data_IF_393904562121
#
_entry.id   IF_393904562121
#
_cell.length_a   1.000
_cell.length_b   1.000
_cell.length_c   1.000
_cell.angle_alpha   90.00
_cell.angle_beta   90.00
_cell.angle_gamma   90.00
#
_symmetry.space_group_name_H-M   'P 1'
#
loop_
_entity.id
_entity.type
_entity.pdbx_description
1 polymer ?
#
# COMPACT_ATOMS: atom_id res chain seq x y z
N UNK A 1 21.25 -19.68 -28.49
CA UNK A 1 23.04 -19.38 -27.18
C UNK A 1 22.35 -20.10 -26.34
N UNK A 2 23.82 -20.20 -25.10
CA UNK A 2 23.62 -21.27 -23.81
C UNK A 2 23.08 -19.53 -22.90
N UNK A 3 23.20 -19.94 -21.92
CA UNK A 3 23.16 -19.05 -20.91
C UNK A 3 24.56 -18.67 -20.40
N UNK A 4 25.32 -17.92 -20.10
CA UNK A 4 26.86 -17.85 -19.12
C UNK A 4 26.30 -18.43 -17.78
N UNK A 5 27.47 -19.28 -17.62
CA UNK A 5 27.49 -20.44 -16.57
C UNK A 5 27.44 -19.88 -15.17
N UNK A 6 27.77 -18.21 -14.69
CA UNK A 6 27.70 -17.63 -13.81
C UNK A 6 26.37 -17.28 -13.47
N UNK A 7 25.58 -17.14 -14.65
CA UNK A 7 23.65 -16.44 -14.78
C UNK A 7 23.23 -17.91 -14.55
N UNK A 8 23.44 -19.36 -14.90
CA UNK A 8 22.93 -20.73 -15.24
C UNK A 8 21.37 -21.31 -13.71
N UNK A 9 22.63 -20.63 -12.52
CA UNK A 9 21.27 -20.67 -11.23
C UNK A 9 20.37 -20.01 -10.88
N UNK A 10 20.43 -18.55 -11.17
CA UNK A 10 19.58 -17.57 -11.51
C UNK A 10 17.98 -18.25 -11.76
N UNK A 11 17.10 -17.01 -11.36
CA UNK A 11 15.21 -16.80 -11.56
C UNK A 11 15.30 -16.03 -12.45
N UNK A 12 14.32 -15.40 -13.17
CA UNK A 12 13.43 -14.45 -13.47
C UNK A 12 11.74 -14.50 -12.52
N UNK A 13 11.14 -13.57 -12.28
CA UNK A 13 10.44 -13.74 -11.53
C UNK A 13 8.92 -12.86 -12.03
N UNK A 14 7.53 -13.11 -11.83
CA UNK A 14 6.37 -12.54 -12.04
C UNK A 14 5.91 -12.86 -10.92
N UNK A 15 4.74 -11.61 -10.66
CA UNK A 15 4.03 -11.42 -9.37
C UNK A 15 2.92 -11.06 -10.04
N UNK A 16 1.35 -11.56 -9.55
CA UNK A 16 0.21 -11.23 -9.59
C UNK A 16 -0.24 -11.26 -8.49
N UNK A 17 -1.63 -10.90 -8.23
CA UNK A 17 -2.79 -10.93 -7.65
C UNK A 17 -3.29 -12.46 -7.45
N UNK A 18 -3.56 -13.24 -6.13
CA UNK A 18 -4.28 -14.15 -6.01
C UNK A 18 -5.92 -14.35 -7.12
N UNK A 19 -6.54 -13.77 -7.04
CA UNK A 19 -7.79 -13.29 -7.90
C UNK A 19 -7.56 -13.99 -9.23
N UNK A 20 -6.12 -13.48 -10.04
CA UNK A 20 -5.49 -14.24 -10.88
C UNK A 20 -5.45 -15.49 -11.38
N UNK A 21 -5.50 -16.33 -10.14
CA UNK A 21 -5.14 -17.55 -10.35
C UNK A 21 -6.14 -18.80 -11.36
N UNK A 22 -7.22 -18.29 -11.02
CA UNK A 22 -8.43 -19.04 -11.76
C UNK A 22 -7.61 -18.56 -13.47
N UNK A 23 -7.80 -17.27 -13.77
CA UNK A 23 -7.39 -17.32 -15.35
C UNK A 23 -6.20 -17.89 -15.75
N UNK A 24 -5.35 -17.48 -14.77
CA UNK A 24 -3.79 -18.06 -15.08
C UNK A 24 -3.37 -20.25 -15.20
N UNK A 25 -4.59 -20.70 -14.00
CA UNK A 25 -4.67 -22.20 -14.35
C UNK A 25 -5.10 -22.63 -15.70
N UNK A 26 -6.06 -21.78 -16.36
CA UNK A 26 -6.46 -21.84 -17.38
C UNK A 26 -6.04 -21.50 -18.96
N UNK A 27 -4.91 -20.49 -18.99
CA UNK A 27 -4.87 -19.76 -19.83
C UNK A 27 -2.75 -19.58 -19.77
N UNK A 28 -2.43 -19.57 -18.76
CA UNK A 28 -0.97 -19.80 -18.20
C UNK A 28 -0.91 -18.30 -18.30
N UNK A 29 0.35 -17.54 -18.48
CA UNK A 29 0.34 -16.16 -18.74
C UNK A 29 -0.01 -15.65 -19.72
N UNK A 30 -0.55 -14.48 -20.20
CA UNK A 30 -1.03 -14.21 -21.85
C UNK A 30 -0.35 -12.69 -21.88
N UNK A 31 0.22 -12.56 -22.39
CA UNK A 31 0.88 -10.98 -22.81
C UNK A 31 -0.59 -9.63 -22.74
N UNK A 32 -0.70 -8.54 -22.78
CA UNK A 32 -1.65 -7.34 -22.81
C UNK A 32 -2.61 -7.86 -24.23
N UNK A 33 -1.74 -7.58 -25.31
CA UNK A 33 -2.30 -7.64 -26.62
C UNK A 33 -2.83 -8.94 -26.68
N UNK A 34 -2.83 -10.04 -26.07
CA UNK A 34 -3.13 -11.58 -26.39
C UNK A 34 -4.94 -11.45 -26.57
N UNK A 35 -5.08 -12.03 -28.20
CA UNK A 35 -5.96 -12.31 -28.32
C UNK A 35 -7.40 -12.99 -26.53
N UNK A 36 -6.30 -13.84 -26.17
CA UNK A 36 -7.06 -14.65 -25.00
C UNK A 36 -7.16 -13.70 -23.60
N UNK A 37 -6.31 -12.54 -23.48
CA UNK A 37 -5.90 -11.91 -22.32
C UNK A 37 -7.70 -11.92 -21.78
N UNK A 38 -7.53 -11.86 -20.09
CA UNK A 38 -9.21 -12.27 -19.75
C UNK A 38 -9.10 -10.11 -19.71
N UNK A 39 -10.59 -10.06 -20.08
CA UNK A 39 -11.13 -8.75 -20.02
C UNK A 39 -11.79 -8.93 -18.81
N UNK A 40 -12.51 -9.53 -18.33
CA UNK A 40 -13.07 -9.58 -17.22
C UNK A 40 -12.63 -10.64 -15.90
N UNK A 41 -12.54 -10.55 -14.89
CA UNK A 41 -12.15 -11.22 -14.11
C UNK A 41 -10.30 -11.45 -13.24
N UNK A 42 -9.90 -10.47 -14.54
CA UNK A 42 -8.15 -9.64 -13.81
C UNK A 42 -8.14 -8.89 -12.91
N UNK A 43 -7.91 -9.07 -12.05
CA UNK A 43 -7.34 -8.30 -11.03
C UNK A 43 -6.06 -7.49 -11.25
N UNK A 44 -6.16 -6.57 -12.25
CA UNK A 44 -5.22 -5.70 -12.11
C UNK A 44 -4.12 -5.23 -11.26
N UNK A 45 -3.19 -5.15 -10.77
CA UNK A 45 -2.10 -4.29 -9.75
C UNK A 45 -1.23 -3.89 -9.99
N UNK A 46 -1.00 -2.95 -11.96
CA UNK A 46 0.15 -2.33 -12.28
C UNK A 46 -0.38 -1.14 -12.29
N UNK A 47 0.73 0.24 -11.91
CA UNK A 47 -0.29 1.51 -12.19
C UNK A 47 -0.85 1.78 -13.78
N UNK A 48 -1.60 2.72 -13.65
CA UNK A 48 -2.37 3.22 -15.03
C UNK A 48 -1.35 3.94 -15.75
N UNK A 49 -0.68 4.89 -15.33
CA UNK A 49 0.15 5.65 -16.17
C UNK A 49 1.45 4.30 -17.05
N UNK A 50 1.86 3.41 -16.76
CA UNK A 50 2.59 2.44 -17.13
C UNK A 50 2.25 2.03 -18.31
N UNK A 51 0.77 1.44 -18.00
CA UNK A 51 0.07 0.48 -18.98
C UNK A 51 0.57 1.41 -20.34
N UNK A 52 -0.21 2.71 -20.60
CA UNK A 52 -0.02 3.30 -21.97
C UNK A 52 1.16 3.09 -22.76
N UNK A 53 2.21 3.52 -21.67
CA UNK A 53 3.74 3.43 -22.57
C UNK A 53 3.99 2.22 -23.15
N UNK A 54 3.77 1.15 -22.14
CA UNK A 54 4.30 -0.27 -22.73
C UNK A 54 3.61 -0.63 -23.85
N UNK A 55 1.83 0.00 -23.98
CA UNK A 55 1.29 -0.26 -25.62
C UNK A 55 2.34 0.35 -26.70
N UNK A 56 2.79 1.31 -26.25
CA UNK A 56 3.33 2.28 -27.33
C UNK A 56 4.93 1.88 -27.32
N UNK A 57 5.72 1.41 -26.69
CA UNK A 57 6.93 0.98 -26.91
C UNK A 57 7.46 -0.44 -27.91
N UNK A 58 7.55 0.34 -28.95
CA UNK A 58 8.54 -0.73 -29.60
C UNK A 58 9.44 -1.80 -29.21
N UNK A 59 9.50 -2.79 -29.41
CA UNK A 59 10.32 -3.93 -29.21
C UNK A 59 11.40 -4.26 -30.73
N UNK A 60 12.35 -3.85 -30.69
CA UNK A 60 13.78 -3.99 -31.99
C UNK A 60 14.00 -5.08 -32.52
N UNK A 61 13.75 -5.87 -31.26
CA UNK A 61 14.52 -7.56 -31.64
C UNK A 61 13.55 -8.28 -31.47
N UNK A 62 14.09 -10.09 -31.72
CA UNK A 62 13.68 -11.01 -31.66
C UNK A 62 12.29 -10.68 -32.37
N UNK A 63 10.92 -11.10 -31.98
CA UNK A 63 9.61 -11.27 -32.55
C UNK A 63 8.92 -10.16 -33.35
N UNK A 64 9.50 -8.75 -32.53
CA UNK A 64 8.98 -7.20 -32.44
C UNK A 64 7.79 -7.11 -32.13
N UNK A 65 7.39 -6.45 -32.33
CA UNK A 65 6.31 -6.01 -32.13
C UNK A 65 6.16 -4.61 -30.92
N UNK A 66 5.44 -4.76 -29.84
CA UNK A 66 4.93 -4.00 -28.72
C UNK A 66 5.50 -4.65 -27.45
N UNK A 67 6.18 -3.68 -26.38
CA UNK A 67 6.27 -4.61 -24.79
C UNK A 67 5.07 -4.82 -24.36
N UNK A 68 3.84 -4.13 -24.63
CA UNK A 68 2.34 -5.52 -24.52
C UNK A 68 1.80 -6.35 -24.85
N UNK A 69 2.82 -6.89 -26.57
CA UNK A 69 3.29 -8.23 -27.29
C UNK A 69 3.68 -8.75 -26.19
N UNK A 70 4.11 -9.01 -25.13
CA UNK A 70 4.97 -10.05 -24.16
C UNK A 70 4.34 -9.86 -22.64
N UNK A 71 4.59 -11.01 -22.16
CA UNK A 71 4.33 -11.18 -20.47
C UNK A 71 6.33 -10.55 -19.95
N UNK A 72 5.30 -9.76 -19.03
CA UNK A 72 6.97 -9.64 -18.35
C UNK A 72 7.02 -10.60 -16.90
N UNK A 73 8.65 -10.52 -17.04
CA UNK A 73 9.21 -11.33 -15.93
C UNK A 73 10.38 -10.34 -15.48
N UNK A 74 10.66 -10.55 -14.65
CA UNK A 74 11.85 -9.45 -13.64
C UNK A 74 13.44 -10.37 -13.45
N UNK A 75 14.39 -9.49 -13.39
CA UNK A 75 15.41 -10.38 -13.04
C UNK A 75 15.79 -10.37 -11.64
N UNK A 76 15.47 -8.66 -11.04
CA UNK A 76 15.38 -8.61 -9.58
C UNK A 76 13.86 -9.56 -8.75
N UNK A 77 13.98 -10.05 -7.69
CA UNK A 77 13.47 -10.72 -6.76
C UNK A 77 12.24 -10.30 -5.82
N UNK A 78 13.10 -8.94 -5.85
CA UNK A 78 12.81 -7.62 -5.09
C UNK A 78 12.37 -6.14 -5.84
N UNK A 79 11.27 -6.36 -6.61
CA UNK A 79 10.92 -5.38 -7.67
C UNK A 79 10.33 -4.52 -6.65
N UNK A 80 10.86 -2.89 -7.39
CA UNK A 80 10.51 -1.72 -7.46
C UNK A 80 9.10 -1.21 -7.74
N UNK A 81 8.50 -1.74 -8.66
CA UNK A 81 7.45 -2.53 -8.55
C UNK A 81 6.44 -2.72 -8.12
N UNK A 82 6.97 -3.70 -7.53
CA UNK A 82 5.55 -4.23 -6.12
C UNK A 82 5.76 -3.05 -5.12
N UNK A 83 7.00 -2.58 -4.89
CA UNK A 83 6.75 -1.40 -3.59
C UNK A 83 6.07 -0.41 -4.31
N UNK A 84 5.76 -0.30 -5.10
CA UNK A 84 4.90 1.20 -5.74
C UNK A 84 3.29 0.56 -5.58
N UNK A 85 3.23 -1.21 -6.04
CA UNK A 85 1.86 -1.63 -5.66
C UNK A 85 1.42 -1.44 -4.32
N UNK A 86 2.01 -1.77 -3.17
CA UNK A 86 1.57 -2.07 -2.11
C UNK A 86 1.77 -0.55 -1.69
N UNK A 87 2.41 0.54 -2.09
CA UNK A 87 2.56 1.83 -1.65
C UNK A 87 1.35 2.42 -1.73
N UNK A 88 0.71 2.11 -3.17
CA UNK A 88 -0.55 2.54 -3.63
C UNK A 88 -2.18 2.34 -2.52
N UNK A 89 -1.72 1.41 -1.48
CA UNK A 89 -3.00 0.05 -1.09
C UNK A 89 -4.00 0.02 -1.53
N UNK A 90 -4.38 -0.43 -2.48
CA UNK A 90 -4.76 -1.05 -3.38
C UNK A 90 -5.02 -2.66 -2.99
N UNK A 91 -4.00 -3.77 -2.57
CA UNK A 91 -4.03 -4.24 -2.27
C UNK A 91 -2.93 -5.11 -1.36
N UNK A 92 -3.49 -6.20 -0.99
CA UNK A 92 -2.43 -6.66 0.45
C UNK A 92 -1.31 -7.18 -0.07
N UNK A 93 0.01 -7.15 0.39
CA UNK A 93 0.90 -7.76 -0.10
C UNK A 93 0.83 -9.08 0.02
N UNK A 94 0.38 -9.95 1.12
CA UNK A 94 -0.11 -10.84 0.85
C UNK A 94 -0.42 -11.90 0.40
N UNK A 95 -1.33 -11.04 -0.74
CA UNK A 95 -2.14 -11.88 -1.95
C UNK A 95 -1.44 -11.78 -2.69
N UNK A 96 -0.60 -11.58 -2.79
CA UNK A 96 0.52 -11.35 -4.11
C UNK A 96 1.01 -12.77 -3.86
N UNK A 97 0.99 -13.58 -5.44
CA UNK A 97 1.82 -14.61 -5.65
C UNK A 97 2.84 -14.28 -6.17
N UNK A 98 4.07 -15.11 -6.22
CA UNK A 98 5.62 -14.85 -7.53
C UNK A 98 5.47 -16.18 -7.72
N UNK A 99 5.71 -15.85 -8.62
CA UNK A 99 6.04 -17.16 -10.02
C UNK A 99 7.56 -16.95 -10.61
N UNK A 100 8.55 -18.00 -10.31
CA UNK A 100 10.22 -18.32 -10.43
C UNK A 100 10.28 -18.69 -11.47
N UNK A 101 10.73 -18.57 -12.63
CA UNK A 101 11.30 -19.47 -13.90
C UNK A 101 12.38 -19.07 -14.18
N UNK A 102 13.00 -20.52 -14.66
CA UNK A 102 15.08 -21.22 -14.63
C UNK A 102 15.15 -19.70 -15.44
N UNK A 103 16.14 -19.00 -15.42
CA UNK A 103 16.52 -17.90 -16.38
C UNK A 103 16.85 -18.88 -17.56
N UNK A 104 16.88 -19.96 -18.14
CA UNK A 104 17.01 -20.57 -18.98
C UNK A 104 16.02 -20.32 -20.06
N UNK A 105 14.83 -19.95 -19.59
CA UNK A 105 13.84 -19.49 -20.01
C UNK A 105 14.33 -18.61 -21.65
N UNK A 106 15.45 -17.89 -20.98
CA UNK A 106 15.99 -16.55 -22.48
C UNK A 106 16.63 -17.63 -23.44
N UNK A 107 16.54 -18.80 -23.57
CA UNK A 107 16.98 -19.57 -24.56
C UNK A 107 16.25 -20.11 -25.69
N UNK A 108 15.10 -19.66 -25.56
CA UNK A 108 13.62 -19.76 -26.24
C UNK A 108 13.84 -18.43 -27.28
N UNK A 109 13.25 -18.95 -28.26
CA UNK A 109 13.52 -17.83 -29.58
C UNK A 109 12.82 -16.85 -29.73
N UNK A 110 12.06 -16.92 -28.83
CA UNK A 110 10.51 -16.21 -27.93
C UNK A 110 10.98 -15.04 -27.60
N UNK A 111 11.51 -14.68 -26.56
CA UNK A 111 12.14 -14.06 -25.49
C UNK A 111 13.32 -13.12 -26.06
N UNK A 112 12.78 -11.78 -25.56
CA UNK A 112 13.87 -10.61 -25.59
C UNK A 112 14.06 -10.06 -23.67
N UNK A 113 14.97 -9.52 -23.90
CA UNK A 113 15.43 -8.78 -22.30
C UNK A 113 16.01 -7.34 -22.25
N UNK A 114 15.46 -6.79 -21.64
CA UNK A 114 16.38 -5.44 -21.25
C UNK A 114 17.21 -4.74 -20.24
N UNK A 115 17.85 -3.73 -20.10
CA UNK A 115 18.74 -3.61 -19.41
C UNK A 115 18.53 -2.58 -17.89
N UNK A 116 16.89 -2.11 -18.41
CA UNK A 116 16.41 -1.51 -17.32
C UNK A 116 14.80 -1.47 -17.86
N UNK A 117 13.83 -0.92 -17.19
CA UNK A 117 12.30 -1.03 -17.37
C UNK A 117 11.97 -0.95 -18.31
N UNK A 118 11.31 -1.52 -19.45
CA UNK A 118 10.31 -1.25 -20.44
C UNK A 118 8.93 -0.79 -19.96
N UNK A 119 9.25 0.47 -19.33
CA UNK A 119 8.37 1.48 -18.97
C UNK A 119 8.71 2.85 -19.01
N UNK A 120 9.94 3.19 -19.34
CA UNK A 120 10.43 4.48 -19.38
C UNK A 120 10.33 5.34 -20.77
N UNK A 121 10.50 6.59 -20.49
CA UNK A 121 9.73 7.50 -21.78
C UNK A 121 11.15 7.26 -22.75
N UNK A 122 12.32 7.39 -22.36
CA UNK A 122 13.14 6.51 -23.33
C UNK A 122 13.43 5.21 -23.49
N UNK A 123 13.26 4.53 -24.56
CA UNK A 123 13.00 3.32 -24.41
C UNK A 123 14.55 2.56 -23.78
N UNK A 124 14.28 1.66 -23.28
CA UNK A 124 15.93 0.51 -22.69
C UNK A 124 16.53 0.07 -23.71
N UNK A 125 17.51 -0.35 -23.96
CA UNK A 125 18.34 -1.65 -24.57
C UNK A 125 17.40 -2.70 -24.61
N UNK A 126 17.45 -3.22 -25.35
CA UNK A 126 16.52 -4.46 -25.89
C UNK A 126 17.98 -5.74 -26.51
N UNK A 127 17.47 -6.80 -26.09
CA UNK A 127 18.16 -7.66 -26.33
C UNK A 127 17.79 -9.28 -26.78
N UNK A 128 18.45 -9.61 -27.70
CA UNK A 128 17.54 -11.19 -27.74
C UNK A 128 18.85 -12.36 -27.69
N UNK A 129 19.73 -12.33 -27.29
CA UNK A 129 21.40 -12.60 -27.19
C UNK A 129 21.60 -13.11 -25.70
N UNK A 130 21.25 -14.21 -25.18
CA UNK A 130 21.91 -14.75 -23.73
C UNK A 130 23.18 -14.34 -23.53
N UNK A 131 24.62 -13.98 -24.17
CA UNK A 131 25.35 -14.06 -23.68
C UNK A 131 25.52 -12.30 -23.48
N UNK A 132 24.60 -11.73 -23.97
CA UNK A 132 24.65 -9.81 -23.37
C UNK A 132 24.15 -10.27 -22.41
N UNK A 133 23.75 -10.88 -21.01
CA UNK A 133 23.22 -10.92 -19.88
C UNK A 133 24.56 -10.18 -18.96
N UNK A 134 25.82 -10.06 -19.55
CA UNK A 134 26.91 -9.13 -18.99
C UNK A 134 26.99 -7.81 -19.03
N UNK A 135 25.77 -7.23 -19.72
CA UNK A 135 25.36 -5.57 -20.18
C UNK A 135 24.37 -5.26 -19.19
N UNK A 136 23.96 -5.94 -18.49
CA UNK A 136 23.12 -5.78 -16.94
C UNK A 136 23.73 -5.35 -15.77
N UNK A 137 22.90 -4.20 -14.94
CA UNK A 137 23.91 -4.13 -14.06
C UNK A 137 23.01 -5.36 -12.38
N UNK A 138 23.84 -5.94 -13.00
CA UNK A 138 23.24 -6.81 -11.64
C UNK A 138 24.00 -6.57 -10.19
N UNK A 139 24.69 -5.39 -10.30
CA UNK A 139 24.53 -4.94 -8.78
C UNK A 139 23.40 -4.32 -8.02
N UNK A 140 22.63 -3.77 -9.36
CA UNK A 140 21.38 -2.95 -9.16
C UNK A 140 20.38 -4.37 -8.90
N UNK A 141 20.51 -4.74 -9.73
CA UNK A 141 19.46 -6.21 -9.70
C UNK A 141 19.29 -6.88 -8.64
N UNK A 142 20.58 -7.22 -8.05
CA UNK A 142 20.18 -7.38 -6.64
C UNK A 142 20.64 -7.02 -5.68
N UNK A 143 20.34 -5.74 -5.51
CA UNK A 143 20.16 -4.83 -4.47
C UNK A 143 18.49 -5.27 -3.73
N UNK A 144 18.90 -5.52 -2.13
CA UNK A 144 17.98 -5.83 -1.13
C UNK A 144 17.39 -4.21 -0.98
N UNK A 145 18.13 -2.83 -0.88
CA UNK A 145 17.46 -1.86 -0.52
C UNK A 145 16.29 -1.20 -1.01
N UNK A 146 15.51 -0.69 -0.23
CA UNK A 146 14.36 0.28 -0.33
C UNK A 146 14.16 1.16 -1.36
N UNK A 147 15.32 2.10 -0.65
CA UNK A 147 15.74 3.24 -1.68
C UNK A 147 16.43 2.69 -2.69
N UNK A 148 16.51 3.98 -3.64
CA UNK A 148 17.65 3.84 -4.94
C UNK A 148 18.12 5.11 -5.11
N UNK A 149 19.33 5.38 -5.11
CA UNK A 149 20.45 6.46 -5.24
C UNK A 149 20.34 7.22 -6.15
N UNK A 150 19.60 6.65 -7.39
CA UNK A 150 19.27 8.13 -8.26
C UNK A 150 17.74 7.33 -9.29
N UNK A 151 16.98 7.90 -10.40
CA UNK A 151 16.12 6.96 -10.95
C UNK A 151 16.48 5.90 -12.08
N UNK A 152 17.59 5.77 -12.49
CA UNK A 152 18.37 5.26 -13.46
C UNK A 152 18.94 4.11 -12.72
N UNK A 153 18.95 3.77 -11.39
CA UNK A 153 19.50 2.93 -10.75
C UNK A 153 18.30 2.35 -10.16
N UNK A 154 17.10 2.92 -10.52
CA UNK A 154 15.84 2.00 -9.84
C UNK A 154 15.51 1.68 -11.63
N UNK A 155 15.55 2.10 -12.22
CA UNK A 155 14.98 1.59 -13.32
C UNK A 155 15.85 0.06 -13.46
N UNK A 156 17.07 0.48 -13.70
CA UNK A 156 17.94 -0.98 -13.76
C UNK A 156 18.05 -2.16 -12.97
N UNK A 157 17.39 -2.03 -11.60
CA UNK A 157 16.67 -2.89 -10.70
C UNK A 157 15.05 -3.79 -11.45
N UNK A 158 14.26 -2.73 -12.23
CA UNK A 158 13.65 -3.67 -12.72
C UNK A 158 13.63 -3.96 -14.31
N UNK A 159 15.23 -4.35 -14.53
CA UNK A 159 15.41 -5.28 -16.06
C UNK A 159 14.18 -6.13 -16.12
N UNK A 160 14.10 -6.34 -17.34
CA UNK A 160 13.02 -7.06 -17.68
C UNK A 160 13.22 -8.05 -18.41
N UNK A 161 12.94 -9.85 -18.08
CA UNK A 161 13.01 -10.78 -19.47
C UNK A 161 11.68 -10.52 -20.17
N UNK A 162 10.83 -10.87 -21.58
CA UNK A 162 9.96 -10.19 -22.10
C UNK A 162 9.55 -11.61 -23.15
N UNK A 163 8.55 -12.43 -23.19
CA UNK A 163 8.04 -13.30 -23.52
C UNK A 163 7.09 -13.18 -24.05
N UNK A 164 7.12 -13.71 -25.57
CA UNK A 164 6.32 -13.27 -26.60
C UNK A 164 4.91 -13.92 -26.39
N UNK A 165 4.01 -13.38 -26.72
CA UNK A 165 2.55 -13.88 -26.67
C UNK A 165 1.99 -14.28 -25.60
N UNK A 166 2.33 -15.33 -24.71
CA UNK A 166 2.39 -16.49 -23.72
C UNK A 166 3.48 -17.06 -23.06
N UNK A 167 3.17 -17.30 -22.00
CA UNK A 167 3.95 -18.34 -21.05
C UNK A 167 3.16 -19.12 -20.49
N UNK A 168 3.46 -20.97 -20.55
CA UNK A 168 2.50 -21.85 -19.82
C UNK A 168 3.07 -21.52 -18.57
N UNK A 169 1.91 -22.00 -17.69
CA UNK A 169 1.97 -21.93 -15.94
C UNK A 169 3.06 -22.94 -15.61
N UNK A 170 2.96 -24.07 -15.95
CA UNK A 170 4.14 -25.19 -15.92
C UNK A 170 5.56 -25.00 -15.95
N UNK A 171 6.05 -24.00 -16.42
CA UNK A 171 7.39 -23.33 -17.36
C UNK A 171 7.71 -22.82 -16.09
N UNK A 172 7.08 -22.26 -14.89
CA UNK A 172 7.45 -21.90 -13.44
C UNK A 172 7.71 -23.10 -13.11
N UNK A 173 9.34 -22.39 -12.18
CA UNK A 173 9.79 -24.16 -11.08
C UNK A 173 9.40 -23.85 -9.54
N UNK A 174 8.40 -22.96 -9.48
CA UNK A 174 7.83 -22.91 -7.96
C UNK A 174 6.96 -21.54 -8.18
N UNK A 175 5.59 -21.48 -7.27
CA UNK A 175 4.89 -20.49 -6.46
C UNK A 175 5.38 -20.40 -5.32
N UNK A 176 5.85 -18.85 -4.85
CA UNK A 176 5.83 -18.21 -3.65
C UNK A 176 4.73 -17.74 -3.60
N UNK A 177 4.96 -18.14 -2.25
CA UNK A 177 3.51 -17.63 -1.35
C UNK A 177 4.09 -16.81 0.15
N UNK A 178 3.28 -16.40 0.49
CA UNK A 178 3.42 -15.34 1.76
C UNK A 178 3.05 -16.41 3.21
N UNK A 179 2.60 -17.18 3.44
CA UNK A 179 2.36 -17.54 4.56
C UNK A 179 1.71 -18.91 4.53
N UNK A 180 1.00 -19.52 5.19
CA UNK A 180 0.34 -20.81 5.64
C UNK A 180 -1.21 -20.49 5.29
N UNK A 181 -1.80 -19.54 5.21
CA UNK A 181 -3.44 -19.18 4.96
C UNK A 181 -3.05 -18.81 3.71
N UNK A 182 -2.54 -18.19 2.52
CA UNK A 182 -2.30 -18.06 1.65
C UNK A 182 -1.99 -19.62 0.54
N UNK A 183 -0.91 -20.12 1.38
CA UNK A 183 -0.50 -21.49 1.18
C UNK A 183 -1.82 -22.31 0.53
N UNK A 184 -2.78 -22.08 1.29
CA UNK A 184 -4.03 -23.34 1.49
C UNK A 184 -5.24 -22.48 0.51
N UNK A 185 -5.48 -21.23 0.46
CA UNK A 185 -6.08 -20.71 -0.63
C UNK A 185 -5.84 -20.98 -1.59
N UNK A 186 -4.23 -20.92 -2.26
CA UNK A 186 -3.57 -21.52 -3.32
C UNK A 186 -4.12 -23.12 -3.92
N UNK A 187 -3.53 -23.81 -2.66
CA UNK A 187 -3.96 -25.04 -2.65
C UNK A 187 -5.41 -25.38 -3.17
N UNK A 188 -6.34 -24.97 -2.60
CA UNK A 188 -7.54 -24.95 -2.55
C UNK A 188 -8.81 -24.33 -3.86
N UNK A 189 -8.05 -23.60 -5.32
CA UNK A 189 -8.48 -22.88 -5.91
C UNK A 189 -7.55 -24.05 -7.04
N UNK A 190 -6.39 -24.53 -6.54
CA UNK A 190 -5.41 -25.65 -7.67
C UNK A 190 -6.21 -27.02 -7.70
N UNK A 191 -6.63 -26.95 -6.72
CA UNK A 191 -7.27 -28.54 -6.19
C UNK A 191 -8.27 -28.71 -7.05
N UNK A 192 -9.27 -27.84 -7.08
CA UNK A 192 -10.75 -27.26 -7.72
C UNK A 192 -10.83 -27.25 -9.24
N UNK A 193 -9.45 -26.48 -9.81
CA UNK A 193 -9.05 -26.39 -11.43
C UNK A 193 -8.32 -27.96 -11.44
N UNK A 194 -8.18 -28.93 -10.79
CA UNK A 194 -7.40 -30.04 -11.32
C UNK A 194 -6.48 -30.21 -12.00
N UNK A 195 -5.26 -29.03 -12.55
CA UNK A 195 -4.20 -29.12 -13.61
C UNK A 195 -3.29 -29.02 -12.87
N UNK A 196 -1.61 -29.79 -13.18
CA UNK A 196 -0.77 -29.23 -12.76
C UNK A 196 -0.39 -28.10 -12.36
N UNK A 197 0.15 -27.79 -11.39
CA UNK A 197 0.39 -26.21 -10.78
C UNK A 197 2.25 -26.33 -9.62
N UNK A 198 3.04 -25.30 -10.25
CA UNK A 198 3.95 -25.59 -9.76
C UNK A 198 4.31 -26.00 -8.29
N UNK A 199 5.49 -25.88 -7.48
CA UNK A 199 5.60 -26.62 -6.11
C UNK A 199 5.18 -25.62 -5.44
N UNK A 200 4.45 -25.16 -4.40
CA UNK A 200 4.17 -23.86 -4.01
C UNK A 200 4.60 -23.90 -2.22
N UNK A 201 6.08 -23.34 -2.49
CA UNK A 201 6.87 -23.05 -1.04
C UNK A 201 6.59 -21.23 -0.81
N UNK A 202 7.27 -21.62 0.56
CA UNK A 202 7.36 -19.67 1.57
C UNK A 202 9.14 -19.29 0.54
N UNK A 203 9.02 -17.91 0.64
CA UNK A 203 10.33 -17.60 -0.26
C UNK A 203 11.63 -17.98 1.21
N UNK A 204 13.19 -18.03 0.72
CA UNK A 204 14.22 -18.07 1.72
C UNK A 204 14.79 -16.83 1.93
N UNK A 205 15.88 -17.24 2.92
CA UNK A 205 16.84 -15.92 3.46
C UNK A 205 17.70 -15.71 2.16
N UNK A 206 17.86 -16.63 1.59
CA UNK A 206 18.87 -16.37 0.12
C UNK A 206 18.23 -15.71 -0.85
N UNK A 207 16.62 -15.50 -0.99
CA UNK A 207 16.12 -14.66 -2.18
C UNK A 207 14.31 -14.51 -1.44
N UNK A 208 14.72 -13.27 -0.91
CA UNK A 208 13.42 -12.48 -0.24
C UNK A 208 13.04 -11.95 -1.73
N UNK A 209 11.50 -11.74 -1.57
CA UNK A 209 10.29 -11.55 -2.86
C UNK A 209 9.82 -9.98 -2.06
N UNK A 210 9.41 -10.33 -0.42
CA UNK A 210 8.53 -9.27 -0.07
C UNK A 210 9.54 -7.79 0.67
N UNK A 211 8.44 -6.78 0.88
CA UNK A 211 8.58 -5.88 1.76
C UNK A 211 8.13 -5.88 3.04
N UNK A 212 9.27 -6.38 4.00
CA UNK A 212 9.10 -6.56 5.43
C UNK A 212 9.19 -5.46 6.55
N UNK A 213 8.64 -5.24 7.40
CA UNK A 213 9.48 -4.58 8.36
C UNK A 213 10.51 -5.49 9.16
N UNK A 214 11.79 -5.08 9.24
CA UNK A 214 12.82 -5.39 9.83
C UNK A 214 13.22 -4.54 11.36
N UNK A 215 12.52 -3.07 10.79
CA UNK A 215 13.07 -2.43 12.41
C UNK A 215 12.11 -2.39 13.37
N UNK A 216 11.55 -2.33 13.38
CA UNK A 216 10.42 -2.67 14.49
C UNK A 216 10.17 -4.10 15.08
N UNK A 217 11.08 -4.31 16.15
CA UNK A 217 10.71 -5.81 17.09
C UNK A 217 8.90 -6.32 16.93
N UNK A 218 8.30 -5.26 17.70
CA UNK A 218 6.90 -5.72 17.28
C UNK A 218 6.48 -6.26 16.25
N UNK A 219 6.84 -5.64 15.08
CA UNK A 219 5.94 -5.82 13.82
C UNK A 219 7.37 -6.85 12.88
N UNK A 220 8.19 -7.03 13.34
CA UNK A 220 9.19 -8.12 12.54
C UNK A 220 8.60 -9.27 11.46
N UNK A 221 8.50 -8.77 10.43
CA UNK A 221 8.14 -9.76 9.37
C UNK A 221 6.95 -9.65 8.63
N UNK A 222 6.13 -8.61 9.56
CA UNK A 222 5.11 -8.22 8.42
C UNK A 222 5.31 -7.44 7.51
N UNK A 223 4.31 -6.80 6.56
CA UNK A 223 4.00 -6.14 6.05
C UNK A 223 5.12 -5.37 5.86
N UNK A 224 5.02 -4.10 5.61
CA UNK A 224 5.66 -2.69 5.13
C UNK A 224 4.60 -1.97 5.02
N UNK A 225 3.38 -1.92 4.28
CA UNK A 225 2.24 -1.55 3.83
C UNK A 225 1.41 -2.35 4.30
N UNK A 226 0.20 -2.12 5.48
CA UNK A 226 -0.89 -2.61 5.90
C UNK A 226 -2.16 -1.95 4.55
N UNK A 227 -2.73 -3.47 3.71
CA UNK A 227 -3.40 -3.39 2.92
C UNK A 227 -4.62 -2.60 3.00
N UNK A 228 -5.64 -3.04 2.07
CA UNK A 228 -7.24 -2.82 2.30
C UNK A 228 -7.88 -3.78 3.37
N UNK A 229 -7.29 -4.93 2.99
CA UNK A 229 -7.97 -5.90 3.68
C UNK A 229 -7.51 -5.90 5.36
N UNK A 230 -6.21 -5.91 5.36
CA UNK A 230 -5.08 -5.86 6.85
C UNK A 230 -5.93 -4.44 7.48
N UNK A 231 -5.80 -3.14 6.94
CA UNK A 231 -7.09 -2.80 7.42
C UNK A 231 -8.50 -1.89 8.01
N UNK A 232 -9.06 -3.04 7.05
CA UNK A 232 -10.47 -3.33 7.74
C UNK A 232 -10.49 -4.18 8.79
N UNK A 233 -9.74 -5.41 8.77
CA UNK A 233 -9.89 -6.44 10.05
C UNK A 233 -9.58 -5.56 11.11
N UNK A 234 -8.10 -4.99 11.24
CA UNK A 234 -7.81 -4.22 12.51
C UNK A 234 -8.77 -3.20 12.44
N UNK A 235 -9.39 -2.41 12.12
CA UNK A 235 -10.59 -1.74 12.58
C UNK A 235 -11.73 -2.38 12.57
N UNK A 236 -12.11 -3.57 12.63
CA UNK A 236 -13.34 -4.33 12.69
C UNK A 236 -12.97 -5.08 14.00
N UNK A 237 -12.01 -5.18 14.11
CA UNK A 237 -11.76 -5.81 15.53
C UNK A 237 -11.05 -4.95 16.57
N UNK A 238 -11.11 -3.71 16.34
CA UNK A 238 -10.97 -2.46 17.42
C UNK A 238 -12.33 -2.29 17.58
N UNK A 239 -12.90 -2.31 16.73
CA UNK A 239 -14.47 -1.69 16.89
C UNK A 239 -14.98 -2.95 18.12
N UNK A 240 -14.72 -4.23 17.77
CA UNK A 240 -15.16 -5.30 18.67
C UNK A 240 -14.80 -5.20 20.07
N UNK A 241 -13.52 -4.63 20.09
CA UNK A 241 -13.02 -4.78 21.26
C UNK A 241 -13.56 -3.31 22.47
N UNK A 242 -13.87 -2.17 21.56
CA UNK A 242 -14.65 -1.16 21.45
C UNK A 242 -15.99 -1.47 22.41
N UNK A 243 -16.56 -1.47 21.45
CA UNK A 243 -18.30 -2.14 21.80
C UNK A 243 -18.49 -3.08 23.12
N UNK A 244 -17.35 -3.79 23.14
CA UNK A 244 -17.36 -4.87 24.74
C UNK A 244 -17.27 -4.37 25.29
N UNK A 245 -16.52 -3.03 25.67
CA UNK A 245 -15.71 -1.91 26.88
C UNK A 245 -16.24 -0.77 26.76
N UNK A 246 -17.09 -0.23 25.99
CA UNK A 246 -17.59 1.14 26.39
C UNK A 246 -18.21 0.99 27.62
N UNK A 247 -18.14 2.30 28.39
CA UNK A 247 -18.71 2.48 29.47
C UNK A 247 -18.62 1.41 30.80
N UNK A 248 -18.00 0.46 30.35
CA UNK A 248 -17.40 -0.20 31.95
C UNK A 248 -16.41 0.57 32.71
N UNK A 249 -15.55 1.53 32.40
CA UNK A 249 -14.81 1.93 32.96
C UNK A 249 -15.02 4.10 33.54
N UNK A 250 -16.86 3.93 33.29
CA UNK A 250 -17.14 5.45 34.19
C UNK A 250 -16.58 6.17 35.12
N UNK A 251 -16.21 5.10 35.88
CA UNK A 251 -15.84 5.87 36.95
C UNK A 251 -15.27 5.88 37.67
N UNK A 252 -14.23 5.42 36.77
CA UNK A 252 -12.58 5.45 36.95
C UNK A 252 -12.06 6.31 35.99
N UNK A 253 -13.03 7.07 35.01
CA UNK A 253 -12.17 7.80 33.66
C UNK A 253 -11.84 8.95 33.90
N UNK A 254 -10.87 9.49 33.17
CA UNK A 254 -9.98 10.47 33.02
C UNK A 254 -11.22 11.80 32.41
N UNK A 255 -11.96 11.61 31.62
CA UNK A 255 -12.86 12.64 31.11
C UNK A 255 -13.80 11.91 30.88
N UNK A 256 -15.38 13.01 31.94
CA UNK A 256 -16.32 12.44 31.76
C UNK A 256 -17.09 12.14 29.97
N UNK A 257 -16.59 12.30 29.08
CA UNK A 257 -17.12 12.93 27.67
C UNK A 257 -16.67 12.74 26.58
N UNK A 258 -16.76 12.54 25.24
CA UNK A 258 -16.20 13.08 24.26
C UNK A 258 -15.76 14.84 23.87
N UNK A 259 -16.77 15.40 24.88
CA UNK A 259 -16.41 17.25 24.99
C UNK A 259 -15.74 17.64 25.67
N UNK A 260 -15.08 16.86 27.02
CA UNK A 260 -14.39 17.06 27.94
C UNK A 260 -12.96 16.95 27.18
N UNK A 261 -12.61 15.49 26.92
CA UNK A 261 -11.43 15.32 26.23
C UNK A 261 -11.03 16.91 25.36
N UNK A 262 -12.31 17.16 24.38
CA UNK A 262 -11.60 17.42 23.05
C UNK A 262 -11.41 19.03 23.51
N UNK A 263 -11.99 19.81 24.91
CA UNK A 263 -11.82 20.80 25.36
C UNK A 263 -10.24 20.85 26.24
N UNK A 264 -10.04 19.74 26.73
CA UNK A 264 -8.83 19.00 27.24
C UNK A 264 -7.68 19.69 25.94
N UNK A 265 -7.52 18.79 25.08
CA UNK A 265 -6.94 18.71 23.92
C UNK A 265 -6.60 20.35 23.75
N UNK A 266 -7.75 21.24 23.47
CA UNK A 266 -7.76 22.33 22.74
C UNK A 266 -6.90 23.33 24.04
N UNK A 267 -7.22 22.96 25.20
CA UNK A 267 -6.20 23.52 26.46
C UNK A 267 -3.95 23.34 26.18
N UNK A 268 -4.40 22.06 26.49
CA UNK A 268 -3.18 21.11 26.18
C UNK A 268 -3.27 19.83 25.80
N UNK A 269 -2.43 19.73 24.21
CA UNK A 269 -2.43 19.04 23.37
C UNK A 269 -1.65 17.24 24.40
N UNK A 270 -0.88 17.67 25.38
CA UNK A 270 -0.29 16.67 25.73
C UNK A 270 -1.17 16.19 27.23
N UNK A 271 -2.55 16.29 27.24
CA UNK A 271 -3.38 16.12 28.23
C UNK A 271 -3.54 14.26 28.22
N UNK A 272 -2.80 13.65 27.10
CA UNK A 272 -3.32 12.05 27.28
C UNK A 272 -2.01 11.49 26.88
N UNK A 273 -1.82 10.57 27.51
CA UNK A 273 -0.53 9.84 27.34
C UNK A 273 -0.04 9.67 26.32
N UNK A 274 -0.90 9.30 25.05
CA UNK A 274 -0.64 9.06 23.62
C UNK A 274 -0.27 10.04 22.96
N UNK A 275 -0.90 11.39 23.13
CA UNK A 275 -0.71 12.76 22.43
C UNK A 275 0.39 13.37 23.36
N UNK A 276 0.82 13.28 24.73
CA UNK A 276 2.34 13.55 25.50
C UNK A 276 3.47 12.99 24.85
N UNK A 277 3.09 11.58 24.23
CA UNK A 277 4.29 11.06 22.91
C UNK A 277 4.57 11.89 22.33
N UNK A 278 3.71 12.64 21.45
CA UNK A 278 4.27 13.02 20.17
C UNK A 278 4.53 14.71 20.40
N UNK A 279 4.76 15.11 22.07
CA UNK A 279 5.15 16.39 21.83
C UNK A 279 6.45 17.08 21.74
N UNK A 280 6.92 17.36 20.81
CA UNK A 280 8.08 17.32 20.28
C UNK A 280 8.80 16.22 19.44
N UNK A 281 7.99 15.46 19.29
CA UNK A 281 8.34 14.18 18.42
C UNK A 281 9.12 15.09 16.99
N UNK A 282 10.42 14.73 16.43
CA UNK A 282 11.16 15.15 15.27
C UNK A 282 10.01 14.37 14.23
N UNK A 283 9.85 14.72 12.94
CA UNK A 283 9.29 13.86 12.03
C UNK A 283 10.41 14.05 10.65
N UNK A 284 11.01 13.37 9.85
CA UNK A 284 11.32 13.25 9.19
C UNK A 284 10.56 13.34 7.96
N UNK A 285 10.12 15.01 7.54
CA UNK A 285 9.19 15.23 6.72
C UNK A 285 9.85 15.78 5.10
N UNK A 286 10.12 15.51 4.21
CA UNK A 286 10.98 16.04 3.26
C UNK A 286 10.39 17.89 3.17
N UNK A 287 9.19 18.41 3.34
CA UNK A 287 8.01 19.55 2.83
C UNK A 287 8.44 20.59 4.21
N UNK A 288 8.33 19.88 5.47
CA UNK A 288 8.49 20.83 6.60
C UNK A 288 8.86 19.99 7.64
N UNK A 289 10.15 20.92 8.45
CA UNK A 289 10.48 20.32 9.40
C UNK A 289 10.10 20.57 10.99
N UNK A 290 8.75 20.34 10.77
CA UNK A 290 7.94 20.85 11.70
C UNK A 290 7.90 18.82 12.60
N UNK A 291 7.74 18.98 14.12
CA UNK A 291 7.07 18.19 14.93
C UNK A 291 5.77 17.66 14.68
N UNK A 292 5.48 15.94 15.40
CA UNK A 292 3.86 15.72 15.20
C UNK A 292 3.05 16.46 15.92
N UNK A 293 3.25 17.13 16.96
CA UNK A 293 2.64 17.76 17.93
C UNK A 293 2.08 19.42 17.09
N UNK A 294 3.56 19.72 16.19
CA UNK A 294 2.77 20.63 15.66
C UNK A 294 2.12 20.62 14.77
N UNK A 295 2.57 19.94 13.56
CA UNK A 295 1.27 19.83 12.43
C UNK A 295 0.37 19.30 13.02
N UNK A 296 -0.39 18.49 13.66
CA UNK A 296 -1.35 18.28 14.32
C UNK A 296 -2.35 19.37 14.90
N UNK A 297 -1.70 20.52 15.76
CA UNK A 297 -2.23 21.70 15.83
C UNK A 297 -2.85 22.01 14.66
N UNK A 298 -1.59 22.42 13.93
CA UNK A 298 -1.93 23.03 12.30
C UNK A 298 -3.27 22.45 11.51
N UNK A 299 -3.39 21.19 11.52
CA UNK A 299 -4.43 20.46 11.25
C UNK A 299 -6.13 21.07 11.55
N UNK A 300 -5.71 21.20 12.61
CA UNK A 300 -7.21 21.57 13.84
C UNK A 300 -7.21 22.99 13.54
N UNK A 301 -6.33 23.62 13.14
CA UNK A 301 -6.39 25.31 12.99
C UNK A 301 -6.97 25.39 11.46
N UNK A 302 -6.43 24.38 10.65
CA UNK A 302 -7.07 24.61 9.15
C UNK A 302 -8.20 24.00 8.77
N UNK A 303 -8.43 22.63 9.36
CA UNK A 303 -10.13 22.08 9.81
C UNK A 303 -11.15 23.13 10.46
N UNK A 304 -10.75 23.65 11.45
CA UNK A 304 -11.85 25.21 12.12
C UNK A 304 -11.63 26.09 11.16
N UNK A 305 -11.07 26.48 10.11
CA UNK A 305 -10.93 27.40 8.93
C UNK A 305 -11.99 27.09 7.82
N UNK A 306 -12.09 25.75 7.37
CA UNK A 306 -13.14 25.14 6.43
C UNK A 306 -14.28 25.51 6.56
N UNK A 307 -15.06 26.33 5.07
CA UNK A 307 -16.60 26.14 5.21
C UNK A 307 -16.88 25.06 5.82
N UNK A 308 -16.77 23.87 4.62
CA UNK A 308 -17.23 22.81 4.85
C UNK A 308 -17.32 22.08 6.60
N UNK A 309 -16.30 22.61 7.64
CA UNK A 309 -16.51 22.39 8.88
C UNK A 309 -17.79 23.30 9.74
N UNK A 310 -17.57 24.47 8.80
CA UNK A 310 -18.81 25.55 9.73
C UNK A 310 -20.07 25.01 9.21
N UNK A 311 -20.29 24.15 8.05
CA UNK A 311 -21.71 23.25 7.97
C UNK A 311 -22.14 21.93 8.13
N UNK A 312 -20.94 21.44 9.55
CA UNK A 312 -21.21 20.57 10.37
C UNK A 312 -21.91 21.00 11.09
N UNK A 313 -23.28 19.64 11.67
CA UNK A 313 -23.73 19.89 12.80
C UNK A 313 -22.58 19.52 14.24
N UNK A 314 -23.24 20.06 15.14
CA UNK A 314 -22.55 20.24 16.75
C UNK A 314 -22.14 18.88 16.91
N UNK A 315 -22.57 17.99 16.80
CA UNK A 315 -21.95 16.74 17.48
C UNK A 315 -21.04 16.44 16.16
N UNK A 316 -21.01 16.39 14.63
CA UNK A 316 -20.54 16.02 13.91
C UNK A 316 -18.72 17.08 14.05
N UNK A 317 -19.41 18.36 14.96
CA UNK A 317 -17.98 19.23 14.41
C UNK A 317 -17.06 18.56 15.67
N UNK A 318 -17.58 18.07 16.72
CA UNK A 318 -17.01 17.94 18.25
C UNK A 318 -15.99 16.55 17.64
N UNK A 319 -16.57 15.66 16.95
CA UNK A 319 -16.24 13.97 16.08
C UNK A 319 -15.30 14.37 15.26
N UNK A 320 -15.25 15.25 14.43
CA UNK A 320 -14.07 15.52 12.94
C UNK A 320 -12.84 16.57 13.87
N UNK A 321 -13.14 17.31 14.88
CA UNK A 321 -12.02 18.06 15.58
C UNK A 321 -11.53 17.50 16.60
N UNK A 322 -12.03 16.11 17.21
CA UNK A 322 -11.08 15.45 18.15
C UNK A 322 -10.39 14.43 17.05
N UNK A 323 -11.05 13.62 16.04
CA UNK A 323 -9.93 13.20 15.38
C UNK A 323 -8.94 13.64 14.43
N UNK A 324 -9.16 15.36 14.70
CA UNK A 324 -7.61 16.01 14.05
C UNK A 324 -7.18 16.00 14.45
N UNK A 325 -7.15 16.16 16.64
CA UNK A 325 -6.19 15.83 17.81
C UNK A 325 -5.86 14.41 17.35
N UNK A 326 -6.22 13.13 17.30
CA UNK A 326 -6.11 11.96 17.23
C UNK A 326 -5.24 11.72 16.13
N UNK A 327 -5.37 12.32 14.90
CA UNK A 327 -5.22 11.17 13.34
C UNK A 327 -4.06 11.11 13.47
N UNK A 328 -3.06 11.70 14.38
CA UNK A 328 -1.10 10.68 14.20
C UNK A 328 -1.10 10.47 15.51
N UNK A 329 -1.64 9.73 16.49
CA UNK A 329 -1.68 9.44 17.82
C UNK A 329 -0.76 8.01 17.26
N UNK A 330 -0.62 7.09 16.33
CA UNK A 330 -0.66 6.01 15.78
C UNK A 330 1.22 6.10 15.28
N UNK A 331 1.54 7.50 15.51
CA UNK A 331 2.92 7.48 15.21
C UNK A 331 4.10 7.48 16.26
N UNK A 332 2.96 7.28 17.55
CA UNK A 332 3.42 7.01 18.86
C UNK A 332 4.18 5.62 19.25
N UNK A 333 4.20 5.03 20.38
CA UNK A 333 4.91 5.99 21.44
C UNK A 333 6.31 6.58 20.60
N UNK A 334 7.33 7.38 21.40
CA UNK A 334 8.34 8.37 21.07
C UNK A 334 9.47 6.91 20.73
N UNK A 335 9.42 6.45 21.79
CA UNK A 335 10.21 5.25 22.09
C UNK A 335 10.29 4.71 20.46
N UNK A 336 9.18 4.09 19.53
CA UNK A 336 9.67 3.30 18.79
C UNK A 336 10.60 3.85 17.30
N UNK A 337 11.28 5.10 17.87
CA UNK A 337 11.79 5.69 16.75
C UNK A 337 13.49 6.08 17.49
N UNK A 338 13.63 5.22 18.54
CA UNK A 338 15.14 5.04 19.32
C UNK A 338 15.78 4.84 18.58
N UNK A 339 15.88 3.71 17.50
CA UNK A 339 16.46 3.21 16.53
C UNK A 339 17.35 4.35 15.72
N UNK A 340 16.38 5.11 15.67
CA UNK A 340 16.80 6.48 14.37
C UNK A 340 16.88 7.58 15.40
N UNK A 341 17.33 7.40 16.55
CA UNK A 341 17.98 8.44 17.19
C UNK A 341 17.01 9.89 17.71
N UNK A 342 15.35 8.97 18.09
CA UNK A 342 14.53 9.68 17.97
C UNK A 342 13.62 10.41 16.93
N UNK A 343 14.02 9.97 15.83
CA UNK A 343 13.41 10.88 14.34
C UNK A 343 12.68 9.95 13.96
N UNK A 344 11.22 10.21 14.06
CA UNK A 344 9.79 9.70 13.64
C UNK A 344 9.65 9.77 12.07
N UNK A 345 10.24 8.50 11.27
CA UNK A 345 10.07 8.17 9.76
C UNK A 345 8.89 8.11 9.08
N UNK A 346 8.55 8.28 7.97
CA UNK A 346 7.20 8.09 7.09
C UNK A 346 6.75 6.78 7.62
N UNK A 347 5.84 6.33 7.98
CA UNK A 347 4.98 5.76 8.36
C UNK A 347 4.00 5.04 8.00
N UNK A 348 3.34 4.56 6.76
CA UNK A 348 2.09 4.51 6.37
C UNK A 348 1.09 3.67 6.96
N UNK A 349 1.87 3.07 8.22
CA UNK A 349 0.65 2.26 8.86
C UNK A 349 -0.02 3.02 10.16
N UNK A 350 0.74 4.09 10.56
CA UNK A 350 0.23 5.00 11.65
C UNK A 350 -1.46 4.94 11.96
N UNK A 351 -2.21 4.90 11.15
CA UNK A 351 -3.25 4.99 11.20
C UNK A 351 -4.29 3.38 11.67
N UNK A 352 -3.62 2.30 11.41
CA UNK A 352 -4.09 1.37 12.14
C UNK A 352 -3.04 1.14 13.58
N UNK A 353 -1.50 2.12 13.48
CA UNK A 353 -1.00 1.75 14.58
C UNK A 353 -1.75 2.82 16.01
N UNK A 354 -2.63 2.96 15.64
CA UNK A 354 -3.54 4.26 16.19
C UNK A 354 -4.75 3.22 17.05
N UNK A 355 -5.35 2.32 16.28
CA UNK A 355 -6.21 1.37 16.63
C UNK A 355 -6.46 0.69 17.94
N UNK A 356 -5.55 0.26 18.32
CA UNK A 356 -5.39 -0.11 20.01
C UNK A 356 -4.99 1.14 20.84
N UNK A 357 -4.92 2.45 20.52
CA UNK A 357 -4.61 3.87 21.14
C UNK A 357 -6.31 4.00 21.31
N UNK A 358 -7.44 4.17 19.65
CA UNK A 358 -8.55 4.35 20.21
C UNK A 358 -9.34 4.07 21.39
N UNK A 359 -9.21 2.20 20.87
CA UNK A 359 -9.91 1.56 21.95
C UNK A 359 -9.24 1.89 23.60
N UNK A 360 -8.51 2.02 23.93
CA UNK A 360 -7.71 2.10 25.22
C UNK A 360 -8.46 3.99 25.48
N UNK A 361 -8.17 4.54 24.70
CA UNK A 361 -9.07 6.34 24.64
C UNK A 361 -10.29 6.55 24.99
N UNK A 362 -11.69 5.88 24.12
CA UNK A 362 -12.49 5.55 23.81
C UNK A 362 -13.16 4.41 25.00
N UNK A 363 -12.80 4.11 25.81
CA UNK A 363 -13.20 2.71 26.79
C UNK A 363 -12.74 2.72 28.28
N UNK A 364 -11.53 3.39 28.34
CA UNK A 364 -10.71 3.57 29.96
C UNK A 364 -10.54 5.03 30.21
N UNK A 365 -10.62 5.81 29.04
CA UNK A 365 -9.77 7.17 29.49
C UNK A 365 -11.32 8.33 29.09
N UNK A 366 -12.15 8.15 28.22
CA UNK A 366 -13.42 8.45 28.21
C UNK A 366 -14.60 7.67 28.93
N UNK A 367 -15.14 8.37 29.93
CA UNK A 367 -16.09 7.81 30.59
C UNK A 367 -17.76 7.02 29.66
N UNK A 368 -18.16 8.62 28.98
CA UNK A 368 -18.95 8.72 28.36
C UNK A 368 -19.36 8.42 27.16
N UNK A 369 -19.06 7.87 26.00
CA UNK A 369 -19.21 8.08 24.59
C UNK A 369 -20.14 6.69 24.09
N UNK A 370 -20.84 7.03 23.37
CA UNK A 370 -21.60 6.43 22.50
C UNK A 370 -21.37 5.46 21.49
N UNK A 371 -21.69 4.42 21.50
CA UNK A 371 -21.04 3.28 20.31
C UNK A 371 -21.13 3.61 18.73
N UNK A 372 -22.01 4.48 18.52
CA UNK A 372 -22.07 5.12 17.49
C UNK A 372 -20.84 5.87 17.19
N UNK A 373 -20.98 7.36 18.21
CA UNK A 373 -19.94 8.07 17.96
C UNK A 373 -18.33 7.48 18.43
N UNK A 374 -18.04 6.34 19.18
CA UNK A 374 -16.98 5.91 19.52
C UNK A 374 -16.56 5.02 18.06
N UNK A 375 -17.13 4.55 17.18
CA UNK A 375 -16.85 3.92 15.71
C UNK A 375 -16.74 4.53 14.93
N UNK A 376 -17.68 5.82 14.90
CA UNK A 376 -17.01 7.00 14.36
C UNK A 376 -15.96 7.65 14.03
N UNK A 377 -15.24 8.30 15.15
CA UNK A 377 -14.27 8.61 15.76
C UNK A 377 -12.87 7.74 15.08
N UNK A 378 -12.90 6.45 15.86
CA UNK A 378 -12.19 5.36 15.12
C UNK A 378 -11.76 5.35 13.82
N UNK A 379 -12.99 5.30 13.32
CA UNK A 379 -13.24 5.24 12.19
C UNK A 379 -12.70 6.47 10.97
N UNK A 380 -13.06 7.82 11.48
CA UNK A 380 -11.86 8.86 10.99
C UNK A 380 -10.41 8.86 11.44
N UNK A 381 -10.12 8.45 12.79
CA UNK A 381 -8.57 8.01 12.83
C UNK A 381 -7.58 7.14 11.63
N UNK A 382 -8.41 5.88 11.45
CA UNK A 382 -8.01 4.97 11.14
C UNK A 382 -7.76 5.86 9.26
N UNK A 383 -8.51 6.25 8.50
CA UNK A 383 -9.22 6.26 7.30
C UNK A 383 -8.61 7.91 7.08
N UNK A 384 -8.23 8.55 8.42
CA UNK A 384 -7.94 10.02 7.75
C UNK A 384 -7.11 10.48 6.53
N UNK A 385 -6.07 9.60 5.93
CA UNK A 385 -5.23 9.73 4.60
C UNK A 385 -5.78 9.60 3.87
N UNK A 386 -6.98 8.53 4.11
CA UNK A 386 -7.40 8.17 2.61
C UNK A 386 -8.24 8.88 1.78
N UNK A 387 -9.00 9.86 2.05
CA UNK A 387 -9.16 11.01 0.63
C UNK A 387 -7.91 11.81 0.27
N UNK A 388 -6.90 11.95 0.72
CA UNK A 388 -5.68 12.77 0.52
C UNK A 388 -4.86 11.06 -0.64
N UNK A 389 -4.71 10.14 -0.30
CA UNK A 389 -4.19 8.99 -0.81
C UNK A 389 -5.55 8.59 -1.83
N UNK A 390 -6.54 8.85 -2.13
CA UNK A 390 -7.06 8.47 -3.59
C UNK A 390 -6.34 9.73 -4.53
N UNK A 391 -6.71 11.02 -4.11
CA UNK A 391 -6.45 12.14 -4.58
C UNK A 391 -5.14 12.26 -5.07
N UNK A 392 -3.73 11.68 -4.41
CA UNK A 392 -2.74 11.78 -4.42
C UNK A 392 -2.11 11.06 -4.55
N UNK A 393 -2.40 9.38 -4.64
CA UNK A 393 -1.42 8.46 -4.56
C UNK A 393 -2.51 6.81 -5.22
N UNK A 394 -2.83 7.30 -6.48
CA UNK A 394 -3.11 5.97 -7.04
C UNK A 394 -4.21 5.36 -5.73
N UNK A 395 -4.05 5.63 -5.29
CA UNK A 395 -5.40 4.50 -4.46
C UNK A 395 -7.05 4.67 -4.46
N UNK A 396 -7.54 3.16 -5.04
CA UNK A 396 -8.90 3.44 -5.49
C UNK A 396 -10.15 3.95 -4.23
N UNK A 397 -10.82 4.85 -5.46
CA UNK A 397 -11.78 5.84 -4.80
C UNK A 397 -13.04 4.90 -4.11
N UNK A 398 -13.19 3.55 -4.90
CA UNK A 398 -14.38 2.52 -4.12
C UNK A 398 -14.00 2.60 -2.74
N UNK A 399 -12.50 2.50 -2.13
CA UNK A 399 -12.56 1.78 -0.93
C UNK A 399 -13.17 3.30 0.02
N UNK A 400 -13.32 4.71 -0.90
CA UNK A 400 -14.19 5.86 0.19
C UNK A 400 -15.34 5.06 0.52
N UNK A 401 -15.85 4.59 -0.30
CA UNK A 401 -17.62 3.58 -0.65
C UNK A 401 -17.73 2.73 0.75
N UNK A 402 -16.36 1.97 0.46
CA UNK A 402 -16.31 0.54 1.04
C UNK A 402 -16.42 0.74 3.07
N UNK A 403 -16.04 2.22 3.24
CA UNK A 403 -15.54 2.63 4.55
C UNK A 403 -16.39 3.40 5.13
N UNK A 404 -17.26 4.27 4.51
CA UNK A 404 -18.39 5.35 4.92
C UNK A 404 -20.02 5.12 5.17
N UNK A 405 -20.53 5.21 6.00
CA UNK A 405 -21.78 4.28 6.15
C UNK A 405 -22.92 5.20 5.67
N UNK A 406 -22.57 6.59 5.75
CA UNK A 406 -23.31 7.86 5.71
C UNK A 406 -22.99 9.01 5.12
N UNK A 407 -23.79 10.09 4.60
CA UNK A 407 -23.33 11.21 4.67
C UNK A 407 -22.68 12.19 5.32
N UNK A 408 -22.89 12.18 6.72
CA UNK A 408 -22.41 12.33 7.56
C UNK A 408 -20.70 12.31 7.87
N UNK A 409 -20.42 10.68 7.49
CA UNK A 409 -18.83 9.90 7.75
C UNK A 409 -18.62 10.93 6.45
N UNK A 410 -18.69 11.13 5.22
CA UNK A 410 -18.16 10.96 4.22
C UNK A 410 -17.84 12.62 4.25
N UNK A 411 -19.01 13.52 4.91
CA UNK A 411 -18.50 15.27 5.33
C UNK A 411 -17.42 15.28 6.09
N UNK A 412 -17.51 14.70 6.98
CA UNK A 412 -16.27 14.25 8.18
C UNK A 412 -14.87 14.00 7.82
N UNK A 413 -15.22 13.26 7.02
CA UNK A 413 -13.75 12.18 6.48
C UNK A 413 -12.91 13.22 5.63
N UNK A 414 -13.72 13.98 4.37
CA UNK A 414 -13.60 15.30 3.58
C UNK A 414 -13.14 16.05 4.11
N UNK A 415 -13.67 16.55 5.27
CA UNK A 415 -13.22 17.55 5.81
C UNK A 415 -11.25 17.60 6.73
N UNK A 416 -11.60 16.28 7.10
CA UNK A 416 -10.37 16.10 8.03
C UNK A 416 -9.34 15.37 6.68
N UNK A 417 -9.54 15.19 5.96
CA UNK A 417 -8.64 14.80 4.82
C UNK A 417 -7.75 16.15 4.30
N UNK A 418 -9.04 17.17 3.71
CA UNK A 418 -8.43 18.35 2.97
C UNK A 418 -7.88 19.24 4.28
N UNK A 419 -8.35 19.10 5.74
CA UNK A 419 -7.61 20.14 6.72
C UNK A 419 -5.39 19.22 6.55
N UNK A 420 -5.87 18.14 6.43
CA UNK A 420 -4.38 17.38 6.77
C UNK A 420 -3.59 17.43 5.55
N UNK A 421 -3.95 17.66 4.50
CA UNK A 421 -3.43 17.88 3.35
C UNK A 421 -2.51 19.21 2.70
N UNK A 422 -3.98 20.42 3.41
CA UNK A 422 -3.30 21.51 3.46
C UNK A 422 -2.87 22.36 4.42
N UNK A 423 -2.56 20.97 5.45
CA UNK A 423 -1.64 21.58 6.93
C UNK A 423 -0.48 21.14 6.29
N UNK A 424 -0.33 20.21 4.96
CA UNK A 424 1.10 19.56 4.51
C UNK A 424 1.75 20.82 3.79
N UNK A 425 0.79 20.91 2.94
CA UNK A 425 1.14 21.99 1.46
C UNK A 425 -0.11 22.09 0.86
N UNK A 426 -0.11 23.11 0.34
CA UNK A 426 -1.90 23.78 0.32
C UNK A 426 -1.67 22.99 -1.23
N UNK A 427 -0.84 22.54 -2.22
CA UNK A 427 -0.85 22.87 -3.84
C UNK A 427 -0.83 21.20 -3.43
N UNK A 428 -1.60 20.17 -2.97
CA UNK A 428 -1.06 19.05 -2.57
C UNK A 428 -2.84 18.61 -2.70
N UNK A 429 -3.97 19.35 -2.46
CA UNK A 429 -5.09 19.66 -2.53
C UNK A 429 -5.72 19.68 -3.82
N UNK A 430 -6.32 19.02 -4.68
CA UNK A 430 -6.97 19.51 -6.09
C UNK A 430 -8.25 19.67 -5.64
N UNK A 431 -8.50 21.17 -5.64
CA UNK A 431 -10.20 21.31 -5.38
C UNK A 431 -11.39 20.81 -5.96
N UNK A 432 -11.11 21.05 -7.80
CA UNK A 432 -11.66 20.66 -8.61
C UNK A 432 -11.98 18.75 -8.49
N UNK A 433 -10.86 18.28 -8.51
CA UNK A 433 -10.44 16.99 -8.06
C UNK A 433 -11.11 16.20 -6.76
N UNK A 434 -11.53 16.58 -5.88
CA UNK A 434 -12.02 16.51 -4.33
C UNK A 434 -13.24 16.93 -4.82
N UNK A 435 -13.88 17.74 -5.66
CA UNK A 435 -15.17 18.08 -5.61
C UNK A 435 -15.85 16.82 -6.51
N UNK A 436 -15.30 16.68 -7.71
CA UNK A 436 -15.46 15.48 -8.21
C UNK A 436 -16.05 14.43 -7.28
N UNK A 437 -14.67 14.14 -6.86
CA UNK A 437 -15.00 12.76 -6.08
C UNK A 437 -15.80 12.33 -5.04
N UNK A 438 -16.07 13.33 -4.29
CA UNK A 438 -17.48 13.86 -3.40
C UNK A 438 -18.65 13.50 -3.72
N UNK A 439 -19.20 14.53 -5.28
CA UNK A 439 -20.17 13.96 -5.65
C UNK A 439 -19.91 12.72 -6.01
N UNK A 440 -19.30 12.24 -6.55
CA UNK A 440 -19.10 10.74 -7.82
C UNK A 440 -19.75 9.27 -6.13
N UNK A 441 -19.43 9.70 -4.42
CA UNK A 441 -19.18 8.99 -3.66
C UNK A 441 -20.72 9.46 -3.03
N UNK A 442 -21.51 10.84 -2.95
CA UNK A 442 -22.41 11.03 -2.81
C UNK A 442 -23.15 10.56 -3.17
N UNK A 443 -23.44 10.45 -5.02
CA UNK A 443 -24.35 9.88 -5.64
C UNK A 443 -23.89 8.40 -5.99
N UNK A 444 -23.19 7.26 -5.42
CA UNK A 444 -22.80 6.11 -5.79
C UNK A 444 -23.53 5.50 -4.10
N UNK A 445 -23.73 5.93 -2.71
CA UNK A 445 -24.02 5.98 -1.44
C UNK A 445 -25.98 5.17 -1.59
#
# INVERSE_FOLDING_TARGET
MSIPPEHSGRYVYHFSHIDNLPNLLRSGFLANNHKGFPRFGHHSIAASGIQKRRAEMAVPCGPGGCVHDYVPLYFGAISPMLLGVINAKNVDQMEILYFEFPISILQRGDVVFTNASANTVIPPQFFDNPDELCKLNWEAIDSRKWGNVNDDFRHQRMAEALVYGSLPLAAAARCVVWNEGIKKRVEDIVAEAGVPFPVIEFESPERRHWFTNFQEAARKGTSIVTGPREISMIFSAACQEMLSDIGKHQESAEFEDEVELLNALREDFGCLAQTAELVGLKSENGVHKRTVDVHTKEVVAKLLSLREYGELKEGQRVLVELAAYLHDIGKGPRSRWDFNGGLQKVDPNHPVGAMPMMVNVLTRVVGNVSAIKATTLAKLVCYHDLVGEVLGKERDARQILDVVDNKSELDMLFALGKADATALAEHWWDETGAERLYDWCLESM
#
